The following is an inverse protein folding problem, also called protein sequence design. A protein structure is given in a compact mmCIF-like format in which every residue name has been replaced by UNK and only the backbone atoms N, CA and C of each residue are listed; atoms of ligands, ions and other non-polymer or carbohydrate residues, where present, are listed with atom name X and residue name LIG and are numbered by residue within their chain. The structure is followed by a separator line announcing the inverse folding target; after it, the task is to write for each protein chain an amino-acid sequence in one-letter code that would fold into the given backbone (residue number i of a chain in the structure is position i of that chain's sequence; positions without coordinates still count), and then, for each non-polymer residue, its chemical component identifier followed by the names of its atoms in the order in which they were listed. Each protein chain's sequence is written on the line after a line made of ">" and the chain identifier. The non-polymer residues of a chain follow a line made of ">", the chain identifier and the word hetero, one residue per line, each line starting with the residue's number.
data_IF_325769127514
#
_entry.id   IF_325769127514
#
_cell.length_a   1.000
_cell.length_b   1.000
_cell.length_c   1.000
_cell.angle_alpha   90.00
_cell.angle_beta   90.00
_cell.angle_gamma   90.00
#
_symmetry.space_group_name_H-M   'P 1'
#
loop_
_entity.id
_entity.type
_entity.pdbx_description
1 polymer ?
#
# COMPACT_ATOMS: atom_id res chain seq x y z
N UNK A 1 -8.03 9.64 20.76
CA UNK A 1 -6.62 10.20 19.49
C UNK A 1 -7.10 9.91 18.75
N UNK A 2 -7.59 11.20 17.59
CA UNK A 2 -7.80 10.99 16.72
C UNK A 2 -6.85 10.34 16.06
N UNK A 3 -6.88 8.92 15.00
CA UNK A 3 -6.33 8.37 13.84
C UNK A 3 -5.82 9.34 12.70
N UNK A 4 -6.78 10.35 12.47
CA UNK A 4 -6.28 11.09 11.65
C UNK A 4 -4.61 11.98 11.96
N UNK A 5 -4.30 11.92 13.10
CA UNK A 5 -2.88 12.76 13.56
C UNK A 5 -1.72 11.97 13.18
N UNK A 6 -2.09 10.51 12.24
CA UNK A 6 -0.80 9.45 12.25
C UNK A 6 -1.19 8.72 11.07
N UNK A 7 -1.17 9.14 9.61
CA UNK A 7 -1.80 8.31 8.56
C UNK A 7 -0.72 7.08 8.84
N UNK A 8 -1.31 6.05 8.18
CA UNK A 8 -0.66 4.72 7.84
C UNK A 8 -1.04 4.88 6.35
N UNK A 9 0.80 4.46 5.78
CA UNK A 9 0.45 4.19 4.33
C UNK A 9 0.68 2.50 4.17
N UNK A 10 -0.07 1.99 3.00
CA UNK A 10 0.02 1.06 2.44
C UNK A 10 0.28 0.80 0.31
N UNK A 11 1.61 -0.20 0.64
CA UNK A 11 1.76 0.32 -0.63
C UNK A 11 2.55 -1.38 -1.01
N UNK A 12 1.85 -1.91 -2.28
CA UNK A 12 2.31 -3.08 -2.77
C UNK A 12 3.50 -2.92 -3.41
N UNK A 13 4.98 -3.35 -3.30
CA UNK A 13 6.08 -3.46 -3.75
C UNK A 13 7.03 -5.04 -3.96
N UNK A 14 7.72 -5.45 -4.51
CA UNK A 14 9.01 -6.30 -4.83
C UNK A 14 10.16 -5.38 -4.89
N UNK A 15 10.72 -6.07 -3.76
CA UNK A 15 12.22 -6.24 -3.55
C UNK A 15 13.16 -4.76 -3.88
N UNK A 16 13.78 -5.14 -5.32
CA UNK A 16 14.47 -2.88 -5.12
C UNK A 16 13.76 -2.08 -4.94
N UNK A 17 11.89 -2.34 -5.57
CA UNK A 17 11.45 -0.72 -5.75
C UNK A 17 11.03 -0.32 -4.80
N UNK A 18 10.53 -1.23 -3.29
CA UNK A 18 10.07 -0.29 -2.50
C UNK A 18 11.37 -0.11 -1.55
N UNK A 19 12.60 -0.38 -1.89
CA UNK A 19 13.81 0.33 -0.99
C UNK A 19 13.67 2.02 -0.12
N UNK A 20 13.21 2.56 -1.79
CA UNK A 20 13.63 4.31 -1.84
C UNK A 20 12.40 4.62 -0.85
N UNK A 21 10.54 4.37 -0.74
CA UNK A 21 9.83 4.17 -0.09
C UNK A 21 10.16 3.91 1.21
N UNK A 22 10.01 2.46 1.76
CA UNK A 22 10.43 2.27 2.88
C UNK A 22 11.78 2.99 3.62
N UNK A 23 12.86 3.51 2.94
CA UNK A 23 13.72 4.82 3.79
C UNK A 23 12.97 5.64 4.28
N UNK A 24 12.82 6.05 3.01
CA UNK A 24 11.77 7.63 3.64
C UNK A 24 10.90 7.32 4.77
N UNK A 25 10.00 6.44 4.49
CA UNK A 25 8.97 6.19 5.47
C UNK A 25 9.77 6.02 7.32
N UNK A 26 10.93 5.17 7.34
CA UNK A 26 11.38 4.53 8.16
C UNK A 26 12.30 5.95 8.89
N UNK A 27 12.98 7.07 7.61
CA UNK A 27 13.29 8.03 8.25
C UNK A 27 12.52 9.49 8.64
N UNK A 28 11.44 9.63 8.07
CA UNK A 28 9.87 10.21 8.26
C UNK A 28 9.18 9.39 9.61
N UNK A 29 9.59 8.67 10.41
CA UNK A 29 9.18 7.89 11.04
C UNK A 29 7.39 7.89 11.04
N UNK A 30 7.14 7.68 9.54
CA UNK A 30 6.00 7.34 9.27
C UNK A 30 5.18 5.89 9.05
N UNK A 31 4.36 5.66 9.66
CA UNK A 31 3.84 4.36 9.61
C UNK A 31 3.40 4.02 8.30
N UNK A 32 4.09 2.30 7.97
CA UNK A 32 3.68 1.90 6.60
C UNK A 32 3.58 0.24 6.67
N UNK A 33 2.95 -0.30 5.62
CA UNK A 33 2.86 -1.60 5.34
C UNK A 33 3.21 -1.61 4.24
N UNK A 34 4.25 -2.53 3.80
CA UNK A 34 4.60 -3.10 2.76
C UNK A 34 4.03 -4.41 2.12
N UNK A 35 3.36 -4.62 1.69
CA UNK A 35 2.53 -6.11 1.07
C UNK A 35 3.25 -6.51 0.01
N UNK A 36 3.04 -7.86 -0.72
CA UNK A 36 3.72 -8.15 -1.92
C UNK A 36 2.51 -8.02 -2.85
N UNK A 37 2.89 -7.81 -3.72
CA UNK A 37 2.00 -7.41 -5.18
C UNK A 37 0.98 -8.95 -5.53
N UNK A 38 1.51 -9.91 -5.27
CA UNK A 38 0.76 -11.44 -5.59
C UNK A 38 -0.27 -11.39 -4.28
N UNK A 39 0.13 -11.18 -3.19
CA UNK A 39 -0.81 -11.15 -2.19
C UNK A 39 -1.72 -10.00 -1.89
N UNK A 40 -1.54 -8.75 -2.54
CA UNK A 40 -2.32 -7.95 -2.78
C UNK A 40 -2.75 -7.89 -4.11
N UNK A 41 -3.11 -8.78 -4.68
CA UNK A 41 -4.06 -9.02 -6.40
C UNK A 41 -5.03 -10.23 -5.26
N UNK A 42 -4.14 -11.20 -4.93
CA UNK A 42 -5.37 -12.28 -4.12
C UNK A 42 -6.64 -11.66 -3.43
N UNK A 43 -5.91 -10.45 -2.74
CA UNK A 43 -6.74 -9.85 -1.56
C UNK A 43 -8.12 -9.28 -2.33
N UNK A 44 -7.11 -8.58 -3.43
CA UNK A 44 -8.40 -7.31 -4.26
C UNK A 44 -8.81 -7.94 -5.25
N UNK A 45 -8.53 -9.30 -5.62
CA UNK A 45 -8.90 -10.29 -7.11
C UNK A 45 -10.97 -10.69 -6.93
N UNK A 46 -11.52 -9.20 -7.64
CA UNK A 46 -12.81 -9.86 -8.07
C UNK A 46 -12.08 -9.39 -9.69
N UNK A 47 -13.17 -10.23 -10.89
CA UNK A 47 -13.33 -9.86 -12.29
C UNK A 47 -13.39 -8.17 -12.46
N UNK A 48 -12.75 -7.86 -12.64
CA UNK A 48 -12.89 -6.52 -12.96
C UNK A 48 -12.88 -6.13 -14.64
N UNK A 49 -13.42 -5.19 -15.28
CA UNK A 49 -13.58 -4.63 -16.77
C UNK A 49 -12.54 -4.03 -16.32
N UNK A 50 -12.27 -2.82 -15.73
CA UNK A 50 -11.65 -1.63 -15.47
C UNK A 50 -10.14 -1.63 -14.32
N UNK A 51 -9.25 -1.96 -14.66
CA UNK A 51 -7.81 -1.86 -14.05
C UNK A 51 -7.07 -0.24 -14.17
N UNK A 52 -7.12 0.48 -13.01
CA UNK A 52 -6.73 1.92 -13.07
C UNK A 52 -5.77 1.39 -12.00
N UNK A 53 -4.42 2.63 -11.62
CA UNK A 53 -3.41 2.51 -10.56
C UNK A 53 -4.45 3.13 -9.20
N UNK A 54 -5.41 4.27 -9.79
CA UNK A 54 -5.80 4.84 -8.52
C UNK A 54 -6.79 3.83 -8.07
N UNK A 55 -7.60 3.12 -8.86
CA UNK A 55 -8.72 2.07 -8.29
C UNK A 55 -8.09 1.19 -7.50
N UNK A 56 -6.90 0.60 -7.84
CA UNK A 56 -6.04 -0.50 -6.91
C UNK A 56 -5.44 0.22 -5.48
N UNK A 57 -4.93 1.61 -5.66
CA UNK A 57 -4.44 1.94 -4.84
C UNK A 57 -5.63 2.36 -3.91
N UNK A 58 -7.05 2.72 -3.75
CA UNK A 58 -7.90 2.88 -3.15
C UNK A 58 -8.17 1.68 -2.15
N UNK A 59 -8.43 0.06 -2.88
CA UNK A 59 -8.67 -1.21 -2.58
C UNK A 59 -7.16 -1.36 -1.56
N UNK A 60 -5.90 -1.21 -1.99
CA UNK A 60 -5.37 -1.59 -1.22
C UNK A 60 -5.23 -0.57 0.14
N UNK A 61 -5.72 0.61 0.46
CA UNK A 61 -5.81 1.31 1.25
C UNK A 61 -6.79 0.59 1.96
N UNK A 62 -7.72 0.56 1.24
CA UNK A 62 -8.94 -0.71 2.22
C UNK A 62 -8.86 -1.92 3.13
N UNK A 63 -7.50 -2.31 2.77
CA UNK A 63 -6.84 -3.60 3.36
C UNK A 63 -5.65 -3.27 4.72
N UNK A 64 -5.82 -1.70 5.00
CA UNK A 64 -5.10 -1.56 6.44
C UNK A 64 -5.96 -0.66 6.83
#
# INVERSE_FOLDING_TARGET
>A
MNDLDHPQTIFESTGIYSRAMVRFCRVNQINFIEMNPLEAKFRTSSLRSWKTDQADAHKLAHLA
#
